data_IF_887485271378
#
_entry.id   IF_887485271378
#
_cell.length_a   1.000
_cell.length_b   1.000
_cell.length_c   1.000
_cell.angle_alpha   90.00
_cell.angle_beta   90.00
_cell.angle_gamma   90.00
#
_symmetry.space_group_name_H-M   'P 1'
#
loop_
_entity.id
_entity.type
_entity.pdbx_description
1 polymer ?
#
# COMPACT_ATOMS: atom_id res chain seq x y z
N UNK A 1 -20.58 -4.40 17.87
CA UNK A 1 -19.20 -4.68 17.51
C UNK A 1 -18.84 -5.55 19.23
N UNK A 2 -18.06 -5.96 19.12
CA UNK A 2 -17.64 -6.48 20.54
C UNK A 2 -16.25 -5.98 21.17
N UNK A 3 -16.08 -5.76 21.96
CA UNK A 3 -15.32 -4.96 22.87
C UNK A 3 -13.85 -5.76 22.07
N UNK A 4 -12.64 -4.91 21.60
CA UNK A 4 -11.62 -4.94 20.69
C UNK A 4 -9.99 -5.17 22.11
N UNK A 5 -9.99 -6.09 22.76
CA UNK A 5 -8.73 -6.51 23.47
C UNK A 5 -7.64 -7.04 22.83
N UNK A 6 -6.44 -6.44 23.07
CA UNK A 6 -4.68 -6.61 22.66
C UNK A 6 -4.85 -7.73 23.92
N UNK A 7 -4.03 -8.94 23.29
CA UNK A 7 -3.69 -9.95 24.17
C UNK A 7 -2.73 -10.40 24.06
N UNK A 8 -1.44 -10.89 25.04
CA UNK A 8 -0.36 -11.23 24.84
C UNK A 8 -0.25 -12.70 24.39
N UNK A 9 1.21 -12.68 23.40
CA UNK A 9 0.80 -14.41 23.00
C UNK A 9 2.30 -14.68 23.74
N UNK A 10 2.74 -16.53 24.00
CA UNK A 10 3.82 -16.70 24.02
C UNK A 10 5.07 -16.83 23.43
N UNK A 11 4.84 -16.19 22.46
CA UNK A 11 6.07 -15.24 21.46
C UNK A 11 6.44 -14.46 21.54
N UNK A 12 6.09 -13.18 22.81
CA UNK A 12 5.88 -11.61 23.13
C UNK A 12 5.02 -10.82 22.08
N UNK A 13 4.32 -11.76 21.12
CA UNK A 13 3.53 -10.68 20.04
C UNK A 13 1.93 -10.86 20.81
N UNK A 14 1.35 -9.82 20.22
CA UNK A 14 -0.15 -9.69 20.78
C UNK A 14 -1.31 -10.16 19.42
N UNK A 15 -2.32 -10.76 20.01
CA UNK A 15 -3.25 -10.66 19.06
C UNK A 15 -4.73 -9.96 19.06
N UNK A 16 -5.08 -9.49 18.54
CA UNK A 16 -6.86 -8.96 18.56
C UNK A 16 -7.58 -9.55 18.75
N UNK A 17 -7.93 -9.49 19.74
CA UNK A 17 -9.71 -10.06 20.22
C UNK A 17 -10.75 -9.65 19.91
N UNK A 18 -12.05 -9.56 19.21
CA UNK A 18 -13.11 -8.95 18.99
C UNK A 18 -12.97 -8.01 17.66
N UNK A 19 -13.86 -7.05 17.69
CA UNK A 19 -13.89 -6.21 16.11
C UNK A 19 -14.26 -6.62 15.23
N UNK A 20 -14.55 -7.60 15.01
CA UNK A 20 -14.60 -8.40 13.90
C UNK A 20 -14.25 -8.29 12.27
N UNK A 21 -12.92 -7.58 12.63
CA UNK A 21 -12.40 -7.37 11.35
C UNK A 21 -12.50 -7.82 10.23
N UNK A 22 -12.14 -9.54 10.14
CA UNK A 22 -12.83 -10.29 8.36
C UNK A 22 -14.03 -9.76 8.14
N UNK A 23 -15.17 -9.49 9.19
CA UNK A 23 -16.41 -9.27 8.26
C UNK A 23 -15.77 -7.73 8.09
N UNK A 24 -16.15 -6.95 8.44
CA UNK A 24 -15.51 -5.80 8.55
C UNK A 24 -14.74 -5.00 7.02
N UNK A 25 -13.76 -5.99 6.62
CA UNK A 25 -12.74 -6.28 5.50
C UNK A 25 -13.84 -6.59 4.32
N UNK A 26 -14.74 -8.07 4.93
CA UNK A 26 -15.83 -8.23 3.75
C UNK A 26 -16.74 -7.15 3.51
N UNK A 27 -17.21 -6.42 4.11
CA UNK A 27 -18.27 -5.67 4.02
C UNK A 27 -17.57 -4.73 3.52
N UNK A 28 -16.26 -4.23 3.76
CA UNK A 28 -15.58 -2.96 2.66
C UNK A 28 -15.59 -3.16 1.18
N UNK A 29 -15.25 -4.88 1.15
CA UNK A 29 -15.35 -5.56 -0.36
C UNK A 29 -16.82 -5.81 -1.10
N UNK A 30 -17.61 -5.54 0.11
CA UNK A 30 -18.70 -5.74 -0.65
C UNK A 30 -19.31 -4.56 -0.95
N UNK A 31 -19.14 -3.34 -0.27
CA UNK A 31 -19.54 -1.78 -1.05
C UNK A 31 -18.60 -1.83 -1.94
N UNK A 32 -17.15 -1.90 -2.26
CA UNK A 32 -16.52 -1.78 -3.58
C UNK A 32 -17.16 -2.13 -4.83
N UNK A 33 -17.70 -3.41 -4.29
CA UNK A 33 -18.12 -4.26 -5.88
C UNK A 33 -19.56 -3.51 -5.90
N UNK A 34 -20.03 -2.90 -5.63
CA UNK A 34 -21.17 -2.09 -5.53
C UNK A 34 -21.25 -0.39 -6.26
N UNK A 35 -20.00 -0.11 -6.23
CA UNK A 35 -19.40 1.20 -6.37
C UNK A 35 -19.57 1.79 -5.48
N UNK A 36 -19.44 1.67 -3.68
CA UNK A 36 -19.85 2.52 -3.27
C UNK A 36 -18.30 2.62 -1.83
N UNK A 37 -17.67 3.41 -3.33
CA UNK A 37 -15.90 3.30 -2.41
C UNK A 37 -15.69 4.20 -1.10
N UNK A 38 -16.78 5.26 -1.22
CA UNK A 38 -16.85 6.23 0.03
C UNK A 38 -17.27 5.82 1.09
N UNK A 39 -18.27 4.86 1.22
CA UNK A 39 -18.56 3.87 2.10
C UNK A 39 -17.09 2.88 2.50
N UNK A 40 -17.00 2.32 1.86
CA UNK A 40 -15.88 1.05 1.85
C UNK A 40 -14.77 2.26 2.70
N UNK A 41 -13.84 3.12 2.02
CA UNK A 41 -13.17 4.00 2.64
C UNK A 41 -13.53 4.33 3.94
N UNK A 42 -14.27 4.89 4.46
CA UNK A 42 -15.37 5.01 6.04
C UNK A 42 -15.10 4.11 6.90
N UNK A 43 -15.47 2.22 5.78
CA UNK A 43 -15.20 1.45 6.77
C UNK A 43 -13.85 1.24 7.75
N UNK A 44 -13.47 1.00 6.54
CA UNK A 44 -11.87 1.06 6.90
C UNK A 44 -11.53 1.96 7.57
N UNK A 45 -11.62 3.10 7.32
CA UNK A 45 -11.15 4.63 8.39
C UNK A 45 -11.83 4.65 9.98
N UNK A 46 -12.87 4.10 10.58
CA UNK A 46 -13.60 3.51 11.58
C UNK A 46 -12.96 2.83 12.30
N UNK A 47 -12.77 1.27 11.67
CA UNK A 47 -12.17 -0.01 11.82
C UNK A 47 -10.69 0.54 12.19
N UNK A 48 -10.00 0.97 11.80
CA UNK A 48 -8.55 1.85 12.42
C UNK A 48 -8.68 2.16 13.20
N UNK A 49 -9.51 3.45 13.50
CA UNK A 49 -9.45 3.93 14.43
C UNK A 49 -9.88 3.36 15.66
N UNK A 50 -10.89 2.16 15.94
CA UNK A 50 -11.20 1.26 17.15
C UNK A 50 -9.55 0.50 17.33
N UNK A 51 -8.62 0.25 16.36
CA UNK A 51 -7.60 -0.70 15.98
C UNK A 51 -6.68 -0.11 17.07
N UNK A 52 -6.37 1.23 16.38
CA UNK A 52 -5.45 2.42 17.12
C UNK A 52 -5.61 2.35 18.75
N UNK A 53 -7.07 2.89 19.26
CA UNK A 53 -7.72 2.89 20.34
C UNK A 53 -7.52 1.76 21.85
N UNK A 54 -6.87 1.29 20.55
CA UNK A 54 -6.57 -0.36 21.92
C UNK A 54 -5.23 -0.91 21.99
N UNK A 55 -4.23 -0.23 21.22
CA UNK A 55 -2.93 -0.17 21.01
C UNK A 55 -2.32 0.69 22.22
N UNK A 56 -1.25 0.27 22.93
CA UNK A 56 -0.40 1.10 24.12
C UNK A 56 0.54 2.46 23.19
N UNK A 57 0.16 3.57 23.47
CA UNK A 57 0.86 4.82 23.15
C UNK A 57 2.30 4.87 23.43
N UNK A 58 2.90 3.66 23.80
CA UNK A 58 4.27 4.22 24.84
C UNK A 58 5.26 2.95 24.27
N UNK A 59 4.48 1.68 24.04
CA UNK A 59 5.55 0.55 24.10
C UNK A 59 4.98 0.26 22.12
N UNK A 60 5.98 -0.52 21.47
CA UNK A 60 5.49 -0.62 20.13
C UNK A 60 5.74 -2.22 20.38
N UNK A 61 4.35 -2.43 19.58
CA UNK A 61 3.39 -3.73 19.32
C UNK A 61 3.62 -4.77 18.64
N UNK A 62 4.18 -5.54 18.22
CA UNK A 62 4.32 -7.20 17.67
C UNK A 62 3.00 -7.43 17.50
N UNK A 63 2.13 -7.65 16.09
CA UNK A 63 1.17 -8.02 16.26
C UNK A 63 1.40 -9.57 15.55
N UNK A 64 0.66 -10.81 15.81
CA UNK A 64 0.95 -12.10 15.56
C UNK A 64 0.20 -12.17 14.17
N UNK A 65 0.57 -12.10 12.83
CA UNK A 65 0.06 -11.78 11.60
C UNK A 65 -0.27 -13.61 11.72
N UNK A 66 0.14 -14.56 12.49
CA UNK A 66 -0.54 -15.78 11.56
C UNK A 66 -2.35 -15.99 12.13
N UNK A 67 -2.60 -15.15 12.85
CA UNK A 67 -3.45 -14.91 13.77
C UNK A 67 -5.06 -14.36 12.98
N UNK A 68 -6.06 -15.28 12.36
CA UNK A 68 -6.96 -14.49 11.31
C UNK A 68 -6.72 -13.19 11.58
N UNK A 69 -7.56 -12.86 13.13
CA UNK A 69 -8.30 -11.83 12.77
C UNK A 69 -7.65 -10.52 13.30
N UNK A 70 -6.06 -10.84 13.66
CA UNK A 70 -5.31 -9.80 13.84
C UNK A 70 -4.96 -9.41 12.12
N UNK A 71 -4.45 -10.45 11.66
CA UNK A 71 -4.20 -10.29 9.92
C UNK A 71 -5.14 -9.44 9.43
N UNK A 72 -6.38 -9.81 9.70
CA UNK A 72 -7.39 -8.60 9.17
C UNK A 72 -7.41 -7.37 9.46
N UNK A 73 -7.06 -6.80 10.98
CA UNK A 73 -7.02 -5.79 11.65
C UNK A 73 -5.96 -5.03 10.55
N UNK A 74 -4.85 -5.46 10.39
CA UNK A 74 -3.53 -4.84 9.65
C UNK A 74 -4.29 -4.78 8.04
N UNK A 75 -4.63 -6.06 7.29
CA UNK A 75 -5.19 -5.33 6.27
C UNK A 75 -6.19 -4.64 6.06
N UNK A 76 -6.47 -3.85 6.67
CA UNK A 76 -7.99 -3.01 6.88
C UNK A 76 -6.81 -1.88 7.05
N UNK A 77 -5.93 -1.89 8.02
CA UNK A 77 -4.97 -0.40 8.48
C UNK A 77 -4.20 -0.56 6.96
N UNK A 78 -3.95 -0.71 6.55
CA UNK A 78 -2.98 -1.02 5.06
C UNK A 78 -4.47 -0.24 4.16
N UNK A 79 -4.95 -1.07 3.78
CA UNK A 79 -6.22 -0.77 2.50
C UNK A 79 -6.91 1.20 3.32
N UNK A 80 -6.76 1.20 4.63
CA UNK A 80 -7.16 3.00 5.14
C UNK A 80 -6.00 3.72 5.06
N UNK A 81 -4.78 3.06 4.76
CA UNK A 81 -3.73 3.72 4.13
C UNK A 81 -3.46 4.19 3.03
N UNK A 82 -3.98 3.23 2.12
CA UNK A 82 -3.92 3.39 0.61
C UNK A 82 -5.67 3.97 0.03
N UNK A 83 -6.44 4.29 1.01
CA UNK A 83 -7.29 5.37 0.63
C UNK A 83 -7.15 6.60 0.92
N UNK A 84 -6.64 6.76 2.06
CA UNK A 84 -6.05 8.33 1.97
C UNK A 84 -4.91 8.58 0.96
N UNK A 85 -4.15 8.10 0.65
CA UNK A 85 -3.11 8.10 0.27
C UNK A 85 -3.94 8.57 -2.00
N UNK A 86 -4.86 7.51 -1.96
CA UNK A 86 -5.81 8.22 -3.00
C UNK A 86 -6.47 9.24 -3.13
N UNK A 87 -7.06 9.59 -1.97
CA UNK A 87 -7.71 10.94 -1.30
C UNK A 87 -6.96 11.94 -1.93
N UNK A 88 -5.37 11.91 -1.23
CA UNK A 88 -4.73 12.91 -1.03
C UNK A 88 -4.45 13.70 0.50
N UNK A 89 -5.03 12.87 1.36
CA UNK A 89 -4.03 12.68 2.41
C UNK A 89 -3.00 11.94 2.95
N UNK A 90 -1.66 12.58 2.42
CA UNK A 90 -0.56 11.48 2.16
C UNK A 90 -0.19 11.78 3.87
N UNK A 91 -0.01 12.67 5.04
CA UNK A 91 0.48 12.50 6.32
C UNK A 91 -0.52 11.36 6.91
N UNK A 92 -1.48 11.47 6.52
CA UNK A 92 -2.18 10.31 7.40
C UNK A 92 -1.70 8.91 6.47
N UNK A 93 -2.11 8.93 5.25
CA UNK A 93 -1.41 7.55 5.19
C UNK A 93 -0.09 7.13 5.49
N UNK A 94 0.93 7.90 5.30
CA UNK A 94 2.62 7.72 6.11
C UNK A 94 1.98 7.41 7.27
N UNK A 95 1.76 8.26 8.31
CA UNK A 95 1.40 7.71 9.63
C UNK A 95 0.40 6.25 10.11
N UNK A 96 -0.16 5.68 9.21
CA UNK A 96 -0.43 4.43 8.56
C UNK A 96 0.17 3.37 9.04
N UNK A 97 0.96 3.98 7.53
CA UNK A 97 1.35 2.58 7.11
C UNK A 97 2.55 2.53 8.11
N UNK A 98 3.53 4.01 8.62
CA UNK A 98 4.50 3.87 9.61
C UNK A 98 4.13 2.99 11.36
N UNK A 99 2.98 3.11 11.26
CA UNK A 99 2.40 2.38 12.50
C UNK A 99 2.26 1.27 11.97
N UNK A 100 2.01 0.66 10.86
CA UNK A 100 1.57 -0.97 10.16
C UNK A 100 3.26 -1.86 10.05
N UNK A 101 3.81 -0.91 9.98
CA UNK A 101 5.52 -1.57 10.03
C UNK A 101 5.99 -1.34 11.06
N UNK A 102 5.54 -0.65 12.38
CA UNK A 102 5.69 -1.48 13.72
C UNK A 102 4.94 -2.49 14.23
N UNK A 103 3.79 -2.59 13.92
CA UNK A 103 2.78 -3.56 14.31
C UNK A 103 3.14 -5.10 13.39
N UNK A 104 3.74 -4.96 12.38
CA UNK A 104 4.20 -6.17 11.58
C UNK A 104 5.34 -5.65 10.94
N UNK A 105 6.29 -6.07 11.46
CA UNK A 105 8.04 -5.81 11.55
C UNK A 105 8.69 -6.51 10.59
N UNK A 106 7.94 -7.85 10.07
CA UNK A 106 8.31 -8.27 9.04
C UNK A 106 7.37 -8.10 7.85
N UNK A 107 6.74 -7.00 7.81
CA UNK A 107 6.21 -6.87 6.67
C UNK A 107 5.35 -7.62 5.16
N UNK A 108 4.55 -8.05 6.30
CA UNK A 108 3.73 -9.49 5.64
C UNK A 108 2.88 -9.24 4.83
N UNK A 109 2.29 -7.71 5.16
CA UNK A 109 1.70 -6.97 4.05
C UNK A 109 1.97 -6.07 3.11
N UNK A 110 3.25 -6.38 2.89
CA UNK A 110 4.05 -5.48 1.63
C UNK A 110 3.26 -4.10 1.64
N UNK A 111 3.71 -3.65 3.23
CA UNK A 111 3.46 -1.82 3.08
C UNK A 111 4.40 -0.88 2.75
N UNK A 112 5.62 -1.57 2.84
CA UNK A 112 7.21 -0.62 2.33
C UNK A 112 6.52 0.30 0.68
N UNK A 113 6.55 -0.89 0.17
CA UNK A 113 6.17 0.10 -1.40
C UNK A 113 5.22 0.86 -1.34
N UNK A 114 3.98 1.09 -0.42
CA UNK A 114 3.25 2.56 -0.39
C UNK A 114 3.92 3.45 0.32
N UNK A 115 4.53 2.93 1.37
CA UNK A 115 5.16 3.92 2.40
C UNK A 115 6.03 4.90 1.32
N UNK A 116 6.52 4.11 0.59
CA UNK A 116 7.99 5.02 -0.38
C UNK A 116 7.27 6.04 -1.40
N UNK A 117 5.84 5.27 -1.53
CA UNK A 117 4.83 6.49 -2.46
C UNK A 117 4.54 7.65 -1.54
N UNK A 118 4.16 7.48 -0.37
CA UNK A 118 4.40 8.33 0.24
C UNK A 118 5.63 9.39 0.82
N UNK A 119 6.37 9.09 1.12
CA UNK A 119 7.80 9.76 0.97
C UNK A 119 8.05 10.57 0.09
N UNK A 120 8.05 9.99 -1.53
CA UNK A 120 8.23 10.64 -2.47
C UNK A 120 7.09 12.01 -2.92
N UNK A 121 5.60 11.65 -2.28
CA UNK A 121 4.65 12.70 -2.17
C UNK A 121 4.97 13.64 -0.88
N UNK A 122 5.48 13.75 -0.32
CA UNK A 122 5.97 14.59 1.09
C UNK A 122 7.59 15.27 1.12
N UNK A 123 7.85 14.32 -0.44
CA UNK A 123 9.33 14.93 -0.29
C UNK A 123 10.54 14.72 0.60
N UNK A 124 10.09 13.68 1.42
CA UNK A 124 10.80 13.07 2.52
C UNK A 124 11.56 12.10 1.77
N UNK A 125 12.83 12.53 2.00
CA UNK A 125 14.28 12.06 0.90
C UNK A 125 14.66 10.99 1.94
N UNK A 126 15.21 11.47 3.13
CA UNK A 126 15.71 10.62 3.90
C UNK A 126 15.19 9.53 4.77
N UNK A 127 13.89 9.69 4.94
CA UNK A 127 13.20 8.03 4.80
C UNK A 127 13.22 7.27 4.07
N UNK A 128 12.68 8.10 2.23
CA UNK A 128 13.03 6.90 1.18
C UNK A 128 14.13 6.65 1.29
N UNK A 129 15.38 6.99 1.71
CA UNK A 129 16.32 6.30 1.67
C UNK A 129 16.63 5.07 2.53
N UNK A 130 16.46 5.13 3.82
CA UNK A 130 16.25 3.74 5.12
C UNK A 130 15.92 2.82 4.57
N UNK A 131 14.12 3.21 3.61
CA UNK A 131 13.47 2.14 3.40
C UNK A 131 13.76 1.24 1.54
N UNK A 132 14.12 1.83 1.36
CA UNK A 132 14.87 1.76 -0.66
C UNK A 132 15.58 0.15 -0.03
N UNK A 133 16.25 -0.30 0.77
CA UNK A 133 16.47 -1.46 1.05
C UNK A 133 15.88 -2.67 0.96
N UNK A 134 14.42 -2.43 1.91
CA UNK A 134 13.73 -3.60 2.17
C UNK A 134 12.98 -3.69 0.75
N UNK A 135 12.70 -2.72 -0.52
CA UNK A 135 11.76 -3.11 -1.62
C UNK A 135 12.66 -4.45 -2.15
N UNK A 136 11.68 -5.71 -2.49
CA UNK A 136 12.22 -6.77 -2.76
C UNK A 136 12.92 -6.07 -3.96
N UNK A 137 14.10 -7.21 -4.55
CA UNK A 137 14.81 -7.15 -5.85
C UNK A 137 14.20 -7.40 -7.00
N UNK A 138 12.76 -8.13 -6.53
CA UNK A 138 12.24 -9.16 -8.27
C UNK A 138 11.59 -8.06 -8.06
N UNK A 139 10.49 -7.30 -7.65
CA UNK A 139 9.46 -6.19 -7.69
C UNK A 139 9.57 -5.47 -8.98
N UNK A 140 8.74 -5.28 -9.55
CA UNK A 140 8.81 -4.10 -10.63
C UNK A 140 8.58 -2.66 -10.08
N UNK A 141 8.14 -2.78 -8.45
CA UNK A 141 7.82 -1.35 -7.73
C UNK A 141 8.87 -0.90 -7.43
N UNK A 142 10.44 -1.53 -6.95
CA UNK A 142 11.47 -0.88 -6.79
C UNK A 142 12.01 -0.52 -7.93
N UNK A 143 12.39 -0.70 -9.15
CA UNK A 143 12.83 0.36 -10.10
C UNK A 143 11.40 1.63 -10.76
N UNK A 144 10.72 1.50 -10.20
CA UNK A 144 9.67 2.61 -10.44
C UNK A 144 9.50 3.33 -10.00
N UNK A 145 9.64 2.87 -8.08
CA UNK A 145 10.15 3.53 -7.35
C UNK A 145 11.35 4.92 -6.92
N UNK A 146 12.47 3.79 -7.49
CA UNK A 146 14.22 4.65 -8.00
C UNK A 146 14.02 5.59 -8.77
N UNK A 147 13.36 5.07 -9.68
CA UNK A 147 13.41 6.01 -10.84
C UNK A 147 12.27 7.62 -10.94
N UNK A 148 11.18 7.30 -10.22
CA UNK A 148 10.40 8.21 -9.55
C UNK A 148 10.73 9.57 -8.75
N UNK A 149 11.80 8.52 -7.64
CA UNK A 149 11.77 9.25 -6.64
C UNK A 149 13.31 10.21 -7.30
N UNK A 150 14.17 9.89 -8.14
CA UNK A 150 15.08 10.78 -8.66
C UNK A 150 14.46 11.78 -9.61
N UNK A 151 13.36 11.37 -10.71
CA UNK A 151 12.50 12.76 -11.66
C UNK A 151 12.11 13.13 -10.80
N UNK A 152 11.39 13.21 -9.16
CA UNK A 152 10.51 14.27 -8.34
C UNK A 152 11.62 15.14 -7.88
N UNK A 153 12.88 14.33 -7.44
CA UNK A 153 14.03 15.36 -6.71
C UNK A 153 14.42 15.89 -8.12
N UNK A 154 14.92 15.52 -8.59
CA UNK A 154 15.85 16.40 -10.26
C UNK A 154 15.23 16.67 -11.24
N UNK A 155 14.12 16.63 -11.80
CA UNK A 155 13.63 16.88 -13.34
C UNK A 155 14.17 15.47 -14.18
N UNK A 156 14.75 14.45 -14.31
CA UNK A 156 15.77 13.91 -15.10
C UNK A 156 15.66 12.71 -14.14
N UNK A 157 15.87 11.75 -15.37
CA UNK A 157 16.11 9.76 -14.57
C UNK A 157 17.14 9.50 -15.11
N UNK A 158 17.82 8.89 -14.66
CA UNK A 158 19.54 8.15 -14.94
C UNK A 158 19.10 6.84 -15.88
N UNK A 159 20.43 6.98 -17.22
CA UNK A 159 20.19 5.87 -17.66
C UNK A 159 20.19 4.76 -16.97
N UNK A 160 20.94 4.27 -16.07
CA UNK A 160 21.05 3.34 -14.60
C UNK A 160 19.69 3.19 -14.27
N UNK A 161 18.81 3.72 -14.15
CA UNK A 161 17.64 3.25 -13.47
C UNK A 161 16.48 3.58 -14.39
N UNK A 162 16.42 3.93 -16.14
CA UNK A 162 15.94 4.03 -16.81
C UNK A 162 16.11 2.08 -17.35
N UNK A 163 17.30 2.01 -17.24
CA UNK A 163 17.79 0.63 -17.56
C UNK A 163 17.48 -0.08 -16.71
N UNK A 164 17.27 -0.30 -15.39
CA UNK A 164 16.16 -1.36 -14.76
C UNK A 164 15.07 -1.34 -14.50
N UNK A 165 14.37 -0.21 -15.41
CA UNK A 165 12.85 -0.05 -15.07
C UNK A 165 12.05 -0.60 -16.78
N UNK A 166 13.28 -0.53 -17.12
CA UNK A 166 12.81 -1.28 -19.03
C UNK A 166 12.77 -2.69 -18.95
N UNK A 167 13.44 -3.60 -17.96
CA UNK A 167 13.26 -4.72 -17.53
C UNK A 167 12.01 -5.16 -17.17
N UNK A 168 11.27 -4.52 -16.89
CA UNK A 168 9.58 -5.03 -16.27
C UNK A 168 8.54 -4.17 -17.47
N UNK A 169 9.20 -5.25 -18.69
CA UNK A 169 8.11 -5.37 -20.01
C UNK A 169 7.10 -4.10 -19.67
N UNK A 170 6.45 -5.40 -18.94
CA UNK A 170 4.43 -5.26 -18.84
C UNK A 170 4.42 -3.95 -17.68
N UNK A 171 5.53 -3.63 -17.18
CA UNK A 171 4.93 -2.33 -16.62
C UNK A 171 4.89 -0.93 -17.27
N UNK A 172 6.30 -0.78 -18.22
CA UNK A 172 6.68 -0.43 -18.99
C UNK A 172 5.59 0.38 -20.08
N UNK A 173 5.11 -1.02 -20.53
CA UNK A 173 3.86 -0.81 -21.25
C UNK A 173 2.47 -0.60 -21.05
N UNK A 174 2.30 -0.95 -19.40
CA UNK A 174 1.26 0.68 -18.68
C UNK A 174 1.30 1.30 -18.92
N UNK A 175 2.62 2.02 -18.03
CA UNK A 175 2.65 2.86 -17.99
C UNK A 175 2.53 4.48 -19.34
N UNK A 176 2.63 3.41 -20.32
CA UNK A 176 2.76 4.08 -21.59
C UNK A 176 1.53 3.88 -22.20
N UNK A 177 0.74 3.25 -21.50
CA UNK A 177 -0.59 2.94 -22.01
C UNK A 177 -1.81 4.21 -22.36
N UNK A 178 -2.79 3.92 -23.36
CA UNK A 178 -3.91 5.50 -23.20
C UNK A 178 -4.73 5.46 -22.20
N UNK A 179 -5.23 4.42 -21.35
CA UNK A 179 -6.20 3.87 -20.47
C UNK A 179 -5.76 2.94 -19.64
N UNK A 180 -6.50 3.07 -18.43
CA UNK A 180 -5.90 2.29 -17.29
C UNK A 180 -6.99 2.35 -16.59
N UNK A 181 -7.92 1.46 -16.97
CA UNK A 181 -9.61 1.07 -16.84
C UNK A 181 -9.47 0.06 -15.59
N UNK A 182 -9.84 0.06 -14.10
CA UNK A 182 -10.13 -1.09 -13.92
C UNK A 182 -11.21 -2.10 -14.02
N UNK A 183 -11.39 -2.36 -15.10
CA UNK A 183 -12.53 -3.56 -15.40
C UNK A 183 -12.73 -4.66 -14.74
N UNK A 184 -13.83 -5.08 -14.93
CA UNK A 184 -14.36 -6.33 -14.29
C UNK A 184 -13.43 -7.56 -14.56
N UNK A 185 -12.43 -7.70 -15.90
CA UNK A 185 -11.25 -8.34 -16.37
C UNK A 185 -10.18 -8.09 -15.55
N UNK A 186 -10.03 -7.12 -15.48
CA UNK A 186 -9.10 -6.60 -14.28
C UNK A 186 -9.26 -7.08 -12.57
N UNK A 187 -10.31 -6.67 -12.27
CA UNK A 187 -10.76 -7.35 -10.66
C UNK A 187 -10.43 -8.48 -11.02
N UNK A 188 -10.88 -9.56 -11.78
CA UNK A 188 -11.38 -10.74 -11.42
C UNK A 188 -9.58 -11.54 -11.66
N UNK A 189 -8.84 -10.03 -12.28
CA UNK A 189 -7.52 -11.25 -12.85
C UNK A 189 -6.68 -11.01 -11.07
N UNK A 190 -6.40 -9.73 -10.50
CA UNK A 190 -5.87 -9.10 -9.80
C UNK A 190 -6.05 -9.93 -8.22
N UNK A 191 -7.44 -10.88 -8.08
CA UNK A 191 -7.70 -11.57 -7.04
C UNK A 191 -7.61 -12.98 -7.23
N UNK A 192 -7.03 -13.19 -8.49
CA UNK A 192 -6.62 -14.58 -8.68
C UNK A 192 -5.89 -15.03 -7.68
N UNK A 193 -5.12 -16.07 -7.61
CA UNK A 193 -4.27 -16.79 -6.94
C UNK A 193 -3.29 -16.78 -7.55
N UNK A 194 -2.99 -16.38 -9.00
CA UNK A 194 -1.79 -16.23 -9.85
C UNK A 194 -2.08 -14.95 -11.01
N UNK A 195 -2.20 -13.96 -10.40
CA UNK A 195 -2.70 -12.64 -11.07
C UNK A 195 -1.35 -12.65 -12.51
N UNK A 196 -1.69 -11.90 -13.40
CA UNK A 196 -1.11 -12.13 -14.08
C UNK A 196 0.16 -10.88 -14.49
N UNK A 197 0.90 -10.47 -15.41
CA UNK A 197 1.99 -10.04 -14.88
C UNK A 197 1.49 -8.19 -15.26
N UNK A 198 0.31 -8.47 -16.36
CA UNK A 198 -0.21 -7.44 -16.62
C UNK A 198 -1.47 -6.69 -15.82
N UNK A 199 -2.32 -7.68 -15.16
CA UNK A 199 -2.64 -7.12 -13.62
C UNK A 199 -2.04 -6.51 -12.60
N UNK A 200 -0.98 -6.96 -11.97
CA UNK A 200 0.18 -6.27 -11.51
C UNK A 200 0.50 -5.17 -11.47
N UNK A 201 0.92 -5.05 -13.19
CA UNK A 201 1.56 -4.01 -14.12
C UNK A 201 0.57 -2.89 -13.25
N UNK A 202 -0.81 -2.78 -13.86
CA UNK A 202 -1.88 -2.13 -13.62
C UNK A 202 -2.09 -1.89 -12.34
N UNK A 203 -2.17 -2.67 -11.65
CA UNK A 203 -2.36 -2.54 -9.89
C UNK A 203 -1.10 -1.78 -9.58
N UNK A 204 0.14 -1.77 -9.77
CA UNK A 204 0.89 -0.63 -9.84
C UNK A 204 0.80 0.61 -10.18
N UNK A 205 0.32 0.90 -11.44
CA UNK A 205 0.12 2.02 -12.30
C UNK A 205 -1.00 2.66 -11.18
N UNK A 206 -2.48 2.24 -10.67
CA UNK A 206 -2.93 2.52 -10.08
C UNK A 206 -3.17 3.31 -8.74
N UNK A 207 -1.70 2.35 -7.95
CA UNK A 207 -1.27 3.08 -6.76
C UNK A 207 -0.35 4.09 -6.63
N UNK A 208 -0.31 4.14 -7.88
CA UNK A 208 1.02 4.92 -8.28
C UNK A 208 0.46 6.52 -8.93
N UNK A 209 -0.73 6.83 -9.94
CA UNK A 209 -1.63 7.47 -10.56
C UNK A 209 -1.68 8.49 -9.63
N UNK A 210 -1.53 9.07 -8.74
CA UNK A 210 -1.68 10.46 -7.87
C UNK A 210 -0.23 11.24 -8.35
N UNK A 211 1.09 10.36 -7.82
CA UNK A 211 2.35 10.44 -8.22
C UNK A 211 2.44 10.88 -9.42
N UNK A 212 2.27 9.93 -10.57
CA UNK A 212 2.18 10.36 -12.08
C UNK A 212 1.32 11.78 -12.70
N UNK A 213 0.55 11.85 -12.17
CA UNK A 213 -0.55 13.09 -12.28
C UNK A 213 0.63 14.43 -11.77
N UNK A 214 0.99 14.01 -10.21
CA UNK A 214 2.22 15.18 -9.87
C UNK A 214 2.75 15.55 -10.57
N UNK A 215 3.62 14.37 -11.09
CA UNK A 215 4.90 14.29 -12.31
C UNK A 215 4.81 14.19 -13.20
N UNK A 216 3.36 14.93 -14.17
CA UNK A 216 3.52 14.27 -15.52
C UNK A 216 4.44 14.24 -16.66
N UNK A 217 5.97 14.95 -16.63
CA UNK A 217 6.73 14.91 -17.32
C UNK A 217 8.00 13.50 -17.23
N UNK A 218 6.99 12.55 -16.61
CA UNK A 218 7.96 11.56 -15.72
C UNK A 218 7.56 9.97 -16.95
N UNK A 219 6.50 10.14 -17.51
CA UNK A 219 6.23 8.77 -18.39
C UNK A 219 7.12 9.46 -20.08
N UNK A 220 7.05 10.60 -19.98
CA UNK A 220 7.72 10.81 -20.94
C UNK A 220 8.98 10.60 -21.15
N UNK A 221 9.98 10.39 -20.23
CA UNK A 221 11.40 10.06 -19.68
C UNK A 221 11.49 8.62 -20.16
N UNK A 222 10.37 8.09 -20.28
CA UNK A 222 10.49 6.31 -20.30
C UNK A 222 10.26 6.09 -21.81
N UNK A 223 10.35 7.14 -22.72
CA UNK A 223 10.53 6.87 -24.16
C UNK A 223 11.92 6.69 -24.96
#
# INVERSE_FOLDING_TARGET
MGKITLKPTENQNYILLGGEFAKTLDFAHSQESKGDFEGACNTRYKAFQQIVEVLPEEEAVELDFSHQNTRAALEIVYGSAVDNFLAGDVELSTAQLELLLECDSEDHIEATPQLALCYIALEEWECLEEILPDLGDKSAFKPLVEALAEYAHTGEVSADKLSALHRHRHLCDELQAAEHVADESYLRDISSERPTQQALAREIYLRCEPLLMKYEGFIGKLR
#
